data_IF_472938836618
#
_entry.id   IF_472938836618
#
_cell.length_a   1.000
_cell.length_b   1.000
_cell.length_c   1.000
_cell.angle_alpha   90.00
_cell.angle_beta   90.00
_cell.angle_gamma   90.00
#
_symmetry.space_group_name_H-M   'P 1'
#
loop_
_entity.id
_entity.type
_entity.pdbx_description
1 polymer ?
#
# COMPACT_ATOMS: atom_id res chain seq x y z
N UNK A 1 19.08 19.36 -13.18
CA UNK A 1 18.27 18.41 -12.97
C UNK A 1 17.64 18.69 -11.72
N UNK A 2 15.83 18.44 -11.62
CA UNK A 2 15.17 18.89 -10.77
C UNK A 2 14.94 17.51 -9.68
N UNK A 3 15.23 17.14 -8.44
CA UNK A 3 15.10 16.00 -7.84
C UNK A 3 13.34 16.35 -7.16
N UNK A 4 13.22 17.30 -6.89
CA UNK A 4 12.10 17.65 -6.47
C UNK A 4 10.59 16.83 -6.32
N UNK A 5 10.17 16.63 -5.71
CA UNK A 5 8.47 16.13 -6.10
C UNK A 5 7.59 17.67 -6.38
N UNK A 6 6.86 17.45 -7.30
CA UNK A 6 6.06 18.02 -7.82
C UNK A 6 4.69 18.38 -6.51
N UNK A 7 3.90 18.98 -6.98
CA UNK A 7 2.77 19.17 -5.93
C UNK A 7 2.13 18.07 -6.33
N UNK A 8 1.68 17.33 -7.38
CA UNK A 8 1.08 16.60 -7.28
C UNK A 8 2.05 15.28 -6.58
N UNK A 9 2.67 15.21 -6.82
CA UNK A 9 3.33 14.04 -6.45
C UNK A 9 3.12 14.06 -4.39
N UNK A 10 3.41 15.12 -4.13
CA UNK A 10 3.29 15.31 -2.63
C UNK A 10 2.02 15.38 -2.17
N UNK A 11 0.94 15.82 -2.71
CA UNK A 11 -0.54 15.23 -2.80
C UNK A 11 -1.26 13.90 -2.41
N UNK A 12 -0.03 13.32 -3.52
CA UNK A 12 -0.54 11.83 -3.55
C UNK A 12 0.24 10.93 -2.52
N UNK A 13 1.53 11.49 -2.17
CA UNK A 13 1.85 10.90 -1.16
C UNK A 13 1.30 10.94 0.77
N UNK A 14 0.62 12.23 0.53
CA UNK A 14 -0.05 12.75 1.84
C UNK A 14 -1.54 12.03 1.99
N UNK A 15 -2.07 11.62 0.37
CA UNK A 15 -3.30 10.62 0.22
C UNK A 15 -2.56 9.22 0.63
N UNK A 16 -1.43 8.61 0.41
CA UNK A 16 -1.46 7.74 0.93
C UNK A 16 -1.44 7.45 2.40
N UNK A 17 -0.40 8.12 2.74
CA UNK A 17 -0.29 8.16 4.46
C UNK A 17 -1.76 8.27 4.92
N UNK A 18 -2.66 9.44 4.29
CA UNK A 18 -3.82 9.20 5.24
C UNK A 18 -4.77 8.01 5.19
N UNK A 19 -4.52 7.21 4.25
CA UNK A 19 -4.99 6.23 3.99
C UNK A 19 -4.37 5.51 4.88
N UNK A 20 -2.97 5.32 5.17
CA UNK A 20 -2.86 4.12 6.33
C UNK A 20 -3.00 4.45 7.22
N UNK A 21 -2.85 5.44 7.61
CA UNK A 21 -3.08 5.84 8.81
C UNK A 21 -4.45 5.77 9.26
N UNK A 22 -5.48 5.73 8.51
CA UNK A 22 -7.22 5.47 8.78
C UNK A 22 -7.62 4.12 8.74
N UNK A 23 -6.42 3.34 7.61
CA UNK A 23 -7.68 1.91 7.27
C UNK A 23 -6.54 0.71 7.94
N UNK A 24 -5.03 1.35 8.20
CA UNK A 24 -4.22 0.43 8.95
C UNK A 24 -4.69 0.29 10.38
N UNK A 25 -4.81 -1.10 10.77
CA UNK A 25 -5.77 -1.53 12.41
C UNK A 25 -4.49 -0.68 13.10
N UNK A 26 -5.00 -0.09 14.52
CA UNK A 26 -3.84 0.20 15.80
C UNK A 26 -2.98 -0.97 15.84
N UNK A 27 -1.81 -0.53 16.80
CA UNK A 27 -0.66 -1.48 16.62
C UNK A 27 -0.88 -2.66 15.89
N UNK A 28 -0.83 -2.79 14.37
CA UNK A 28 -0.32 -3.49 13.15
C UNK A 28 0.99 -3.50 13.25
N UNK A 29 1.79 -2.88 13.67
CA UNK A 29 3.24 -2.78 13.89
C UNK A 29 3.88 -3.27 15.03
N UNK A 30 3.30 -3.43 15.77
CA UNK A 30 3.46 -4.42 17.65
C UNK A 30 2.87 -5.89 17.29
N UNK A 31 2.01 -5.76 16.30
CA UNK A 31 1.37 -7.43 16.33
C UNK A 31 1.93 -7.93 15.53
N UNK A 32 3.48 -7.37 14.80
CA UNK A 32 3.82 -8.09 13.20
C UNK A 32 3.85 -9.14 12.99
N UNK A 33 2.84 -9.72 11.98
CA UNK A 33 2.82 -11.17 11.89
C UNK A 33 4.12 -10.74 11.19
N UNK A 34 4.76 -12.08 11.48
CA UNK A 34 6.29 -12.71 10.87
C UNK A 34 7.16 -11.88 10.03
N UNK A 35 8.19 -11.26 10.25
CA UNK A 35 9.11 -10.90 9.30
C UNK A 35 9.61 -12.27 8.39
N UNK A 36 9.33 -11.92 6.85
CA UNK A 36 8.70 -10.55 5.97
C UNK A 36 7.38 -10.78 5.83
N UNK A 37 6.48 -10.19 6.24
CA UNK A 37 4.95 -10.50 5.84
C UNK A 37 4.82 -9.30 4.76
N UNK A 38 4.68 -10.42 3.58
CA UNK A 38 4.95 -9.94 2.02
C UNK A 38 6.23 -10.25 1.02
N UNK A 39 7.30 -10.80 1.82
CA UNK A 39 8.78 -11.16 1.05
C UNK A 39 8.46 -12.66 1.42
N UNK A 40 8.16 -13.58 0.81
CA UNK A 40 7.84 -14.82 1.08
C UNK A 40 7.41 -15.50 2.27
N UNK A 41 6.58 -15.06 2.95
CA UNK A 41 5.61 -15.51 3.52
C UNK A 41 4.43 -17.00 2.78
N UNK A 42 4.93 -17.97 3.62
CA UNK A 42 3.99 -18.86 3.12
C UNK A 42 2.80 -18.66 3.97
N UNK A 43 1.66 -18.89 2.87
CA UNK A 43 0.34 -18.42 2.97
C UNK A 43 -0.08 -19.21 4.17
N UNK A 44 0.30 -20.54 4.55
CA UNK A 44 0.13 -21.70 5.46
C UNK A 44 0.08 -20.57 7.46
N UNK A 45 1.06 -20.03 7.24
CA UNK A 45 1.48 -19.71 8.48
C UNK A 45 1.15 -18.01 8.91
N UNK A 46 0.55 -17.48 7.88
CA UNK A 46 -0.64 -16.43 8.35
C UNK A 46 -1.62 -16.79 8.95
N UNK A 47 -2.19 -16.66 10.03
CA UNK A 47 -3.67 -16.49 10.65
C UNK A 47 -4.00 -15.09 10.16
N UNK A 48 -5.06 -15.52 8.85
CA UNK A 48 -6.00 -14.11 8.12
C UNK A 48 -6.40 -13.88 9.21
N UNK A 49 -5.82 -12.40 9.38
CA UNK A 49 -6.77 -11.40 10.84
C UNK A 49 -7.47 -10.98 9.56
N UNK A 50 -8.61 -10.81 9.90
CA UNK A 50 -9.70 -9.98 9.62
C UNK A 50 -9.27 -8.57 8.81
N UNK A 51 -8.45 -8.08 9.96
CA UNK A 51 -8.26 -6.66 9.70
C UNK A 51 -6.99 -6.11 8.37
N UNK A 52 -6.57 -6.97 8.34
CA UNK A 52 -5.56 -7.56 7.26
C UNK A 52 -6.34 -7.28 5.90
N UNK A 53 -7.29 -8.17 6.22
CA UNK A 53 -8.35 -8.49 4.69
C UNK A 53 -9.18 -7.55 4.52
N UNK A 54 -9.97 -6.90 5.84
CA UNK A 54 -10.02 -5.29 5.19
C UNK A 54 -9.09 -4.19 5.04
N UNK A 55 -8.22 -4.62 4.96
CA UNK A 55 -7.09 -3.29 4.43
C UNK A 55 -6.78 -3.62 2.98
N UNK A 56 -6.68 -4.81 2.76
CA UNK A 56 -6.47 -5.08 1.32
C UNK A 56 -7.95 -4.69 0.25
N UNK A 57 -8.91 -5.01 0.74
CA UNK A 57 -10.31 -4.73 0.13
C UNK A 57 -10.59 -3.11 0.51
N UNK A 58 -9.88 -2.17 0.74
CA UNK A 58 -9.79 -0.71 1.00
C UNK A 58 -9.17 -0.25 0.18
N UNK A 59 -7.90 -0.96 -0.66
CA UNK A 59 -6.64 -0.96 -1.34
C UNK A 59 -7.43 -1.19 -2.67
N UNK A 60 -8.53 -2.28 -2.78
CA UNK A 60 -9.04 -2.50 -4.38
C UNK A 60 -9.89 -1.67 -3.89
N UNK A 61 -10.76 -1.28 -3.36
CA UNK A 61 -11.95 -0.31 -3.70
C UNK A 61 -11.21 1.15 -4.09
N UNK A 62 -9.75 1.39 -4.11
CA UNK A 62 -9.03 2.46 -4.10
C UNK A 62 -8.84 2.11 -5.54
N UNK A 63 -8.61 1.07 -6.29
CA UNK A 63 -8.01 0.89 -7.24
C UNK A 63 -6.97 0.76 -7.59
N UNK A 64 -5.94 0.35 -5.96
CA UNK A 64 -4.67 0.67 -5.85
C UNK A 64 -3.98 -0.68 -5.43
N UNK A 65 -4.64 -1.67 -6.00
CA UNK A 65 -3.89 -3.12 -6.55
C UNK A 65 -3.40 -3.07 -8.20
N UNK A 66 -3.79 -3.03 -8.95
CA UNK A 66 -3.53 -2.59 -10.19
C UNK A 66 -3.05 -1.21 -10.25
N UNK A 67 -1.67 -0.76 -9.63
CA UNK A 67 -1.76 1.10 -10.01
C UNK A 67 -1.04 1.16 -11.52
N UNK A 68 -0.09 -0.13 -12.08
CA UNK A 68 0.35 -0.15 -13.15
C UNK A 68 -0.20 -0.07 -14.47
N UNK A 69 -1.33 -0.79 -14.08
CA UNK A 69 -2.42 -1.14 -15.24
C UNK A 69 -2.97 0.17 -15.92
N UNK A 70 -3.97 0.06 -17.42
CA UNK A 70 -4.29 1.00 -17.67
C UNK A 70 -5.31 0.90 -16.93
N UNK A 71 -6.57 2.17 -17.10
CA UNK A 71 -7.93 2.67 -15.96
C UNK A 71 -9.04 1.90 -17.29
N UNK A 72 -8.67 1.32 -18.11
CA UNK A 72 -9.65 0.41 -18.97
C UNK A 72 -9.53 -0.97 -18.20
N UNK A 73 -8.82 -1.46 -17.42
CA UNK A 73 -8.30 -2.80 -17.12
C UNK A 73 -8.68 -2.92 -15.49
N UNK A 74 -9.31 -1.44 -15.07
CA UNK A 74 -9.54 -1.24 -13.58
C UNK A 74 -7.81 -0.89 -12.65
N UNK A 75 -6.75 -0.53 -13.27
CA UNK A 75 -5.77 0.04 -12.76
C UNK A 75 -5.85 1.47 -12.31
N UNK A 76 -5.16 1.97 -11.76
CA UNK A 76 -4.75 3.54 -11.37
C UNK A 76 -3.82 4.78 -12.49
N UNK A 77 -3.42 3.75 -13.25
CA UNK A 77 -2.65 4.02 -14.23
C UNK A 77 -1.57 5.45 -14.02
N UNK A 78 -1.00 5.57 -12.80
CA UNK A 78 0.10 5.55 -12.20
C UNK A 78 1.28 5.99 -12.82
N UNK A 79 1.91 7.18 -12.55
CA UNK A 79 3.20 7.22 -12.83
C UNK A 79 4.63 6.29 -12.37
N UNK A 80 5.46 6.04 -12.92
CA UNK A 80 6.48 5.43 -12.12
C UNK A 80 6.97 5.74 -10.94
N UNK A 81 7.35 7.70 -10.24
CA UNK A 81 6.92 8.04 -9.51
C UNK A 81 6.15 7.75 -8.68
N UNK A 82 4.76 8.06 -8.62
CA UNK A 82 3.99 7.23 -7.84
C UNK A 82 3.70 6.24 -7.29
N UNK A 83 4.24 5.61 -8.02
CA UNK A 83 4.27 4.05 -7.94
C UNK A 83 5.57 3.99 -7.19
N UNK A 84 6.65 4.61 -7.10
CA UNK A 84 7.49 4.42 -5.90
C UNK A 84 7.02 5.36 -4.83
N UNK A 85 6.69 6.43 -4.84
CA UNK A 85 6.06 7.03 -3.45
C UNK A 85 4.78 5.82 -2.53
N UNK A 86 4.35 5.28 -3.46
CA UNK A 86 3.13 4.27 -2.81
C UNK A 86 3.80 3.26 -2.22
N UNK A 87 4.97 2.29 -2.88
CA UNK A 87 5.65 1.55 -2.17
C UNK A 87 6.20 2.31 -1.05
N UNK A 88 7.01 3.10 -0.95
CA UNK A 88 8.09 3.44 0.18
C UNK A 88 7.34 3.92 0.81
N UNK A 89 5.79 4.50 1.08
CA UNK A 89 5.40 4.61 2.35
C UNK A 89 4.49 3.45 2.78
N UNK A 90 4.11 2.48 1.58
CA UNK A 90 3.65 1.18 2.40
C UNK A 90 4.75 0.45 3.14
N UNK A 91 6.01 0.21 2.32
CA UNK A 91 7.01 0.18 3.10
C UNK A 91 7.30 0.39 4.94
N UNK A 92 7.07 1.67 4.83
CA UNK A 92 7.65 2.48 5.49
C UNK A 92 6.86 2.11 6.96
N UNK A 93 5.38 1.89 6.76
CA UNK A 93 4.09 1.75 7.73
C UNK A 93 4.26 0.60 8.08
N UNK A 94 5.01 -0.11 7.36
CA UNK A 94 4.69 -2.07 6.76
C UNK A 94 3.49 -2.48 6.74
N UNK A 95 2.93 -1.37 6.00
CA UNK A 95 1.15 -1.79 5.10
C UNK A 95 1.64 -3.31 4.67
N UNK A 96 0.53 -4.10 4.68
CA UNK A 96 0.26 -5.32 4.41
C UNK A 96 -0.24 -5.01 2.17
N UNK A 97 1.27 -5.67 1.70
CA UNK A 97 1.25 -5.22 0.40
C UNK A 97 0.09 -5.58 -0.57
N UNK A 98 0.02 -5.28 -1.58
CA UNK A 98 -1.21 -5.53 -2.44
C UNK A 98 -0.74 -6.73 -3.51
N UNK A 99 0.08 -7.66 -3.09
CA UNK A 99 0.99 -8.80 -3.35
C UNK A 99 0.84 -9.60 -2.67
#
# INVERSE_FOLDING_TARGET
MDFRFSEQEKAFQKEVEDFIKQELPPRYTEKSVYWPGGYGTIAEFEEIIPEIDHFRHRLGEKGWLPMSWPREYGGASRTHIERAIFGERMSYHRAPGPE
#
